data_IF_337669223762
#
_entry.id   IF_337669223762
#
_cell.length_a   1.000
_cell.length_b   1.000
_cell.length_c   1.000
_cell.angle_alpha   90.00
_cell.angle_beta   90.00
_cell.angle_gamma   90.00
#
_symmetry.space_group_name_H-M   'P 1'
#
loop_
_entity.id
_entity.type
_entity.pdbx_description
1 polymer ?
#
# COMPACT_ATOMS: atom_id res chain seq x y z
N UNK A 1 -0.13 -14.77 -2.33
CA UNK A 1 -0.73 -13.75 -3.46
C UNK A 1 0.27 -12.43 -3.48
N UNK A 2 1.04 -11.83 -5.02
CA UNK A 2 1.54 -11.53 -5.02
C UNK A 2 0.71 -10.24 -5.75
N UNK A 3 0.95 -8.94 -5.55
CA UNK A 3 0.73 -8.04 -6.04
C UNK A 3 1.34 -7.30 -7.23
N UNK A 4 1.25 -7.05 -8.27
CA UNK A 4 2.40 -6.44 -9.34
C UNK A 4 1.72 -5.48 -9.99
N UNK A 5 2.42 -3.95 -10.00
CA UNK A 5 1.64 -2.94 -10.06
C UNK A 5 3.04 -1.63 -10.81
N UNK A 6 2.86 -0.81 -11.29
CA UNK A 6 3.75 -0.05 -12.03
C UNK A 6 3.91 1.68 -11.46
N UNK A 7 4.67 2.34 -11.80
CA UNK A 7 5.02 3.85 -10.83
C UNK A 7 3.45 4.20 -10.83
N UNK A 8 2.43 4.42 -12.36
CA UNK A 8 1.48 5.39 -12.55
C UNK A 8 0.67 4.81 -11.53
N UNK A 9 -0.12 6.22 -11.34
CA UNK A 9 -1.34 6.10 -10.15
C UNK A 9 -3.02 5.38 -10.51
N UNK A 10 -2.58 5.31 -12.07
CA UNK A 10 -3.99 4.22 -12.20
C UNK A 10 -3.46 2.56 -12.25
N UNK A 11 -2.53 1.81 -12.44
CA UNK A 11 -2.00 1.36 -12.02
C UNK A 11 -1.89 0.57 -10.70
N UNK A 12 -1.21 1.73 -9.91
CA UNK A 12 -1.26 1.72 -8.27
C UNK A 12 -2.46 1.38 -7.74
N UNK A 13 -3.56 2.13 -8.41
CA UNK A 13 -5.03 2.13 -7.70
C UNK A 13 -5.76 0.90 -8.08
N UNK A 14 -5.10 0.28 -9.23
CA UNK A 14 -6.18 -1.24 -9.22
C UNK A 14 -5.41 -2.26 -8.45
N UNK A 15 -4.09 -2.12 -8.52
CA UNK A 15 -3.66 -2.82 -7.63
C UNK A 15 -3.37 -3.17 -6.12
N UNK A 16 -4.12 -1.85 -5.86
CA UNK A 16 -4.34 -1.55 -4.17
C UNK A 16 -5.80 -2.35 -4.05
N UNK A 17 -6.94 -2.10 -4.70
CA UNK A 17 -7.81 -2.86 -4.97
C UNK A 17 -8.06 -4.26 -5.51
N UNK A 18 -6.63 -4.85 -6.14
CA UNK A 18 -6.88 -6.12 -6.24
C UNK A 18 -6.18 -6.71 -5.02
N UNK A 19 -5.64 -6.15 -3.99
CA UNK A 19 -5.14 -6.48 -2.87
C UNK A 19 -6.36 -6.67 -1.44
N UNK A 20 -6.93 -5.45 -1.68
CA UNK A 20 -7.91 -5.46 -0.49
C UNK A 20 -9.20 -6.51 -0.74
N UNK A 21 -9.17 -6.73 -2.11
CA UNK A 21 -10.34 -8.23 -2.22
C UNK A 21 -9.90 -9.28 -2.50
N UNK A 22 -8.67 -9.49 -2.21
CA UNK A 22 -7.75 -11.00 -1.65
C UNK A 22 -8.34 -10.97 -0.31
N UNK A 23 -7.92 -10.29 0.53
CA UNK A 23 -8.50 -10.28 1.61
C UNK A 23 -9.84 -10.48 2.18
N UNK A 24 -10.79 -10.12 1.36
CA UNK A 24 -12.02 -10.10 1.52
C UNK A 24 -12.18 -11.90 0.98
N UNK A 25 -11.88 -12.27 0.13
CA UNK A 25 -11.07 -13.88 -0.75
C UNK A 25 -10.55 -14.70 0.07
N UNK A 26 -10.20 -14.34 1.25
CA UNK A 26 -9.29 -15.53 2.16
C UNK A 26 -7.66 -15.45 1.57
N UNK A 27 -7.49 -14.56 0.48
CA UNK A 27 -6.43 -14.45 -0.14
C UNK A 27 -5.05 -13.75 0.76
N UNK A 28 -3.97 -14.46 0.95
CA UNK A 28 -3.38 -13.59 1.87
C UNK A 28 -2.03 -13.17 0.43
N UNK A 29 -2.16 -11.31 0.96
CA UNK A 29 -1.57 -10.42 0.04
C UNK A 29 -0.12 -11.17 0.46
N UNK A 30 1.32 -11.36 -0.07
CA UNK A 30 2.62 -12.05 0.31
C UNK A 30 3.17 -10.40 0.51
N UNK A 31 2.78 -9.87 -0.18
CA UNK A 31 3.69 -8.14 -1.09
C UNK A 31 3.65 -8.08 -2.03
N UNK A 32 4.33 -6.60 -2.46
CA UNK A 32 4.35 -6.10 -4.15
C UNK A 32 5.19 -5.84 -4.79
N UNK A 33 5.24 -6.17 -6.29
CA UNK A 33 6.59 -5.67 -7.12
C UNK A 33 6.20 -4.61 -7.74
N UNK A 34 6.58 -3.63 -7.83
CA UNK A 34 6.85 -2.41 -8.74
C UNK A 34 7.71 -3.12 -9.83
N UNK A 35 7.01 -3.15 -11.30
CA UNK A 35 7.42 -3.43 -12.67
C UNK A 35 7.63 -2.18 -13.35
N UNK A 36 8.24 -2.14 -14.46
CA UNK A 36 8.30 -0.61 -15.12
C UNK A 36 8.75 0.24 -14.16
N UNK A 37 9.78 0.39 -13.11
CA UNK A 37 10.35 0.68 -12.06
C UNK A 37 10.98 1.91 -12.56
N UNK A 38 12.19 1.69 -13.71
CA UNK A 38 13.02 3.09 -14.18
C UNK A 38 13.72 2.52 -15.54
N UNK A 39 13.91 3.00 -16.19
CA UNK A 39 14.98 2.47 -17.18
C UNK A 39 16.61 2.61 -17.20
N UNK A 40 17.38 2.37 -17.87
CA UNK A 40 18.92 2.33 -17.55
C UNK A 40 19.36 2.57 -19.09
N UNK A 41 19.81 4.08 -19.57
CA UNK A 41 20.03 4.38 -20.62
C UNK A 41 21.39 3.62 -21.16
N UNK A 42 21.42 2.68 -21.90
CA UNK A 42 22.46 1.78 -22.06
C UNK A 42 23.86 2.47 -23.04
N UNK A 43 23.69 4.26 -23.21
CA UNK A 43 24.54 4.91 -23.84
C UNK A 43 25.25 5.82 -22.46
N UNK A 44 24.66 6.35 -21.53
CA UNK A 44 25.13 7.15 -20.34
C UNK A 44 24.92 6.31 -19.33
N UNK A 45 24.76 4.90 -18.82
CA UNK A 45 24.17 4.49 -17.78
C UNK A 45 23.64 5.10 -16.50
N UNK A 46 22.64 6.07 -16.56
CA UNK A 46 21.69 6.63 -15.99
C UNK A 46 20.84 6.29 -15.94
N UNK A 47 19.70 6.16 -15.05
CA UNK A 47 18.75 5.91 -14.38
C UNK A 47 17.29 6.90 -14.77
N UNK A 48 16.26 6.45 -15.60
CA UNK A 48 15.35 7.36 -15.60
C UNK A 48 13.66 6.77 -15.42
N UNK A 49 13.23 7.87 -14.60
CA UNK A 49 12.15 7.19 -13.86
C UNK A 49 10.68 7.52 -14.89
N UNK A 50 10.87 6.84 -15.97
CA UNK A 50 10.19 7.73 -17.83
C UNK A 50 8.40 7.50 -16.86
N UNK A 51 8.52 6.35 -15.87
CA UNK A 51 6.83 6.24 -15.29
C UNK A 51 6.69 6.82 -14.13
N UNK A 52 7.55 7.43 -13.68
CA UNK A 52 7.19 8.06 -12.77
C UNK A 52 7.84 6.94 -11.53
N UNK A 53 7.74 7.45 -10.29
CA UNK A 53 8.56 6.44 -9.16
C UNK A 53 7.68 6.28 -7.86
N UNK A 54 7.64 5.57 -6.90
CA UNK A 54 7.36 5.16 -5.96
C UNK A 54 5.58 4.05 -5.86
N UNK A 55 5.10 4.21 -7.25
CA UNK A 55 3.42 3.75 -6.97
C UNK A 55 3.59 2.23 -6.12
N UNK A 56 4.82 1.16 -6.31
CA UNK A 56 4.57 -0.05 -5.87
C UNK A 56 4.63 0.52 -4.60
N UNK A 57 5.30 0.99 -3.72
CA UNK A 57 6.29 1.43 -2.28
C UNK A 57 4.72 2.30 -1.91
N UNK A 58 3.93 3.10 -2.10
CA UNK A 58 2.50 3.81 -1.80
C UNK A 58 1.31 2.45 -1.66
N UNK A 59 1.07 1.33 -2.93
CA UNK A 59 0.42 0.29 -2.62
C UNK A 59 0.97 -0.44 -1.69
N UNK A 60 2.21 -0.82 -1.49
CA UNK A 60 2.95 -2.24 -0.52
C UNK A 60 2.49 -1.05 0.97
N UNK A 61 2.39 0.38 1.26
CA UNK A 61 2.35 0.92 2.42
C UNK A 61 0.63 0.24 2.65
N UNK A 62 -0.64 0.89 1.23
CA UNK A 62 -1.72 0.75 1.62
C UNK A 62 -2.03 -0.37 1.70
N UNK A 63 -1.78 -1.46 1.62
CA UNK A 63 -1.78 -2.71 1.49
C UNK A 63 -1.33 -3.28 3.00
N UNK A 64 -0.39 -2.35 3.77
CA UNK A 64 0.35 -3.37 4.93
C UNK A 64 1.30 -4.01 4.82
N UNK A 65 2.07 -4.18 3.35
CA UNK A 65 2.74 -5.91 3.25
C UNK A 65 4.06 -4.75 2.63
N UNK A 66 5.38 -6.00 2.67
CA UNK A 66 6.44 -5.55 1.89
C UNK A 66 6.38 -5.33 0.83
N UNK A 67 7.15 -4.14 0.29
CA UNK A 67 7.90 -4.16 -1.52
C UNK A 67 9.21 -5.11 -1.59
N UNK A 68 8.77 -6.41 -2.51
CA UNK A 68 9.55 -7.41 -2.45
C UNK A 68 10.75 -6.76 -3.82
N UNK A 69 10.28 -6.00 -4.70
CA UNK A 69 11.07 -5.45 -5.91
C UNK A 69 10.95 -4.71 -6.59
N UNK A 70 11.36 -3.43 -7.13
CA UNK A 70 11.39 -2.86 -8.41
C UNK A 70 12.09 -2.79 -9.58
N UNK A 71 11.56 -3.83 -10.77
CA UNK A 71 12.12 -4.49 -11.62
C UNK A 71 12.06 -3.19 -12.99
N UNK A 72 13.38 -3.16 -13.75
CA UNK A 72 13.47 -2.34 -14.89
C UNK A 72 12.69 -2.44 -15.86
N UNK A 73 12.50 -1.28 -16.71
CA UNK A 73 12.06 -1.73 -17.82
C UNK A 73 13.30 -2.02 -18.81
N UNK A 74 13.49 -3.35 -19.26
CA UNK A 74 14.78 -4.00 -20.22
C UNK A 74 14.02 -4.63 -21.38
N UNK A 75 14.69 -4.25 -22.81
CA UNK A 75 14.38 -4.90 -23.89
C UNK A 75 13.99 -6.39 -23.53
N UNK A 76 15.35 -6.76 -22.84
CA UNK A 76 15.49 -8.21 -23.09
C UNK A 76 14.75 -8.81 -22.30
N UNK A 77 13.88 -8.45 -21.16
CA UNK A 77 13.29 -9.00 -20.27
C UNK A 77 12.19 -9.04 -20.75
N UNK A 78 11.07 -8.30 -21.80
CA UNK A 78 10.25 -8.54 -22.85
C UNK A 78 10.30 -9.53 -23.58
N UNK A 79 11.70 -9.58 -24.69
CA UNK A 79 11.61 -10.02 -25.41
C UNK A 79 11.90 -12.08 -24.56
N UNK A 80 12.64 -11.77 -23.72
CA UNK A 80 12.82 -13.49 -23.26
C UNK A 80 11.76 -13.58 -22.32
N UNK A 81 10.17 -12.95 -22.31
CA UNK A 81 9.31 -13.63 -21.41
C UNK A 81 8.31 -14.24 -23.04
N UNK A 82 8.53 -13.17 -23.81
CA UNK A 82 7.55 -13.84 -25.23
C UNK A 82 8.54 -14.47 -26.21
N UNK A 83 9.69 -14.87 -25.84
CA UNK A 83 10.42 -15.94 -26.38
C UNK A 83 10.08 -17.67 -25.83
N UNK A 84 10.06 -17.42 -24.46
CA UNK A 84 10.23 -18.50 -23.25
C UNK A 84 11.47 -19.01 -22.61
N UNK A 85 12.32 -17.83 -23.03
CA UNK A 85 13.88 -17.90 -22.06
C UNK A 85 13.82 -16.74 -21.39
N UNK A 86 13.53 -16.84 -20.35
CA UNK A 86 13.45 -15.56 -19.15
C UNK A 86 14.62 -14.95 -18.70
N UNK A 87 14.43 -13.70 -18.19
CA UNK A 87 16.03 -13.26 -18.27
C UNK A 87 16.95 -13.56 -16.76
N UNK A 88 16.01 -14.24 -15.97
CA UNK A 88 16.93 -14.53 -15.28
C UNK A 88 17.63 -16.19 -15.56
N UNK A 89 17.43 -16.61 -16.65
CA UNK A 89 18.43 -17.52 -17.18
C UNK A 89 19.01 -17.46 -18.51
N UNK A 90 18.78 -16.32 -19.41
CA UNK A 90 19.50 -16.08 -20.34
C UNK A 90 20.43 -14.63 -20.06
N UNK A 91 20.14 -13.64 -19.05
CA UNK A 91 21.29 -12.90 -18.37
C UNK A 91 20.95 -12.84 -17.57
N UNK A 92 21.16 -13.63 -16.35
CA UNK A 92 21.31 -13.43 -15.21
C UNK A 92 21.53 -12.03 -14.21
N UNK A 93 22.62 -11.61 -14.71
CA UNK A 93 23.35 -10.34 -14.10
C UNK A 93 22.87 -8.95 -14.50
N UNK A 94 22.17 -9.27 -15.62
CA UNK A 94 21.63 -7.74 -15.57
C UNK A 94 20.90 -7.27 -14.86
N UNK A 95 20.41 -5.65 -15.21
CA UNK A 95 19.79 -5.23 -13.88
C UNK A 95 18.36 -5.70 -13.79
N UNK A 96 17.76 -6.35 -14.56
CA UNK A 96 16.04 -6.86 -14.44
C UNK A 96 16.61 -7.97 -13.72
N UNK A 97 17.53 -9.39 -14.57
CA UNK A 97 17.90 -10.49 -14.00
C UNK A 97 18.15 -10.61 -12.75
N UNK A 98 19.23 -9.46 -11.93
CA UNK A 98 19.72 -9.37 -10.45
C UNK A 98 18.46 -8.70 -9.53
N UNK A 99 17.21 -7.58 -9.90
CA UNK A 99 16.43 -7.29 -9.65
C UNK A 99 15.53 -8.77 -9.27
N UNK A 100 14.75 -9.20 -10.08
CA UNK A 100 14.16 -10.59 -9.98
C UNK A 100 14.51 -11.70 -8.73
N UNK A 101 15.95 -12.06 -8.99
CA UNK A 101 16.47 -12.93 -8.25
C UNK A 101 16.63 -12.31 -6.76
N UNK A 102 16.93 -11.03 -6.62
CA UNK A 102 16.52 -10.75 -5.14
C UNK A 102 15.15 -10.68 -4.90
N UNK A 103 14.14 -10.17 -5.31
CA UNK A 103 13.05 -10.38 -4.99
C UNK A 103 12.74 -11.51 -5.07
N UNK A 104 12.71 -12.72 -5.60
CA UNK A 104 12.74 -14.00 -5.02
C UNK A 104 13.59 -14.18 -4.16
N UNK A 105 14.67 -14.35 -3.87
CA UNK A 105 15.06 -14.45 -2.54
C UNK A 105 14.50 -14.36 -0.91
N UNK A 106 13.93 -12.95 -1.33
CA UNK A 106 13.18 -12.19 -0.04
C UNK A 106 12.19 -12.91 0.22
N UNK A 107 11.54 -12.99 -1.06
CA UNK A 107 10.02 -13.72 -1.37
C UNK A 107 9.95 -15.38 -0.24
N UNK A 108 11.33 -16.03 -0.83
CA UNK A 108 11.57 -17.05 -0.48
C UNK A 108 12.02 -17.54 1.43
N UNK A 109 12.48 -16.54 1.60
CA UNK A 109 12.59 -16.00 3.53
C UNK A 109 11.08 -15.69 3.52
N UNK A 110 10.26 -14.90 3.46
CA UNK A 110 8.79 -14.62 4.07
C UNK A 110 8.28 -15.94 4.03
N UNK A 111 7.92 -16.60 3.09
CA UNK A 111 7.09 -17.76 2.99
C UNK A 111 7.30 -19.02 4.00
N UNK A 112 8.62 -19.10 4.19
CA UNK A 112 9.42 -20.02 5.06
C UNK A 112 8.83 -19.33 6.80
N UNK A 113 9.17 -17.85 7.16
CA UNK A 113 8.66 -18.03 8.20
C UNK A 113 7.09 -17.77 8.33
N UNK A 114 6.34 -17.72 7.41
CA UNK A 114 4.79 -18.20 7.48
C UNK A 114 4.48 -19.28 7.33
N UNK A 115 4.95 -20.29 7.27
CA UNK A 115 5.03 -21.96 7.18
C UNK A 115 5.47 -22.20 8.16
N UNK A 116 5.68 -21.66 9.07
CA UNK A 116 6.31 -22.26 10.90
C UNK A 116 5.37 -21.53 11.78
N UNK A 117 4.65 -20.39 11.64
CA UNK A 117 3.84 -20.04 12.18
C UNK A 117 2.43 -21.17 12.56
N UNK A 118 1.52 -21.30 13.98
CA UNK A 118 0.38 -21.67 14.10
C UNK A 118 -0.42 -20.47 13.45
N UNK A 119 -1.39 -21.46 12.17
CA UNK A 119 -2.82 -20.64 11.85
C UNK A 119 -3.58 -20.66 12.96
N UNK A 120 -4.16 -18.57 13.10
CA UNK A 120 -5.31 -18.99 14.10
C UNK A 120 -6.04 -18.83 13.34
N UNK A 121 -6.85 -20.10 13.29
CA UNK A 121 -7.96 -20.53 13.25
C UNK A 121 -8.78 -19.72 14.01
N UNK A 122 -9.27 -18.50 14.13
CA UNK A 122 -10.14 -17.84 15.22
C UNK A 122 -11.74 -18.11 14.34
N UNK A 123 -11.80 -19.13 15.04
CA UNK A 123 -13.62 -19.68 14.77
C UNK A 123 -14.14 -18.95 16.17
N UNK A 124 -14.53 -17.54 16.21
CA UNK A 124 -15.18 -17.50 17.08
C UNK A 124 -17.08 -17.49 16.76
N UNK A 125 -17.24 -18.75 18.36
CA UNK A 125 -18.62 -19.38 18.37
C UNK A 125 -20.04 -18.09 18.15
N UNK A 126 -20.44 -18.28 17.05
CA UNK A 126 -21.64 -17.58 17.49
C UNK A 126 -22.50 -17.99 18.32
N UNK A 127 -23.26 -17.23 19.36
CA UNK A 127 -23.96 -17.21 20.55
C UNK A 127 -25.12 -17.64 19.49
N UNK A 128 -25.75 -18.80 19.15
CA UNK A 128 -26.99 -19.12 18.83
C UNK A 128 -27.85 -20.01 19.41
N UNK A 129 -29.17 -19.42 19.79
CA UNK A 129 -30.99 -19.16 20.18
C UNK A 129 -30.93 -20.61 21.01
N UNK A 130 -31.03 -20.22 22.65
CA UNK A 130 -31.90 -20.99 23.11
C UNK A 130 -33.07 -21.25 23.03
N UNK A 131 -34.10 -21.86 22.26
CA UNK A 131 -35.25 -22.32 22.02
C UNK A 131 -35.61 -22.76 24.04
N UNK A 132 -36.65 -22.14 24.53
CA UNK A 132 -37.81 -22.19 25.70
C UNK A 132 -39.06 -21.66 25.21
N UNK A 133 -39.59 -21.77 24.77
CA UNK A 133 -41.09 -21.63 24.90
C UNK A 133 -41.82 -22.08 26.31
N UNK A 134 -42.37 -21.75 27.37
CA UNK A 134 -43.30 -22.38 28.38
C UNK A 134 -43.41 -20.68 29.23
N UNK A 135 -44.34 -20.04 29.43
CA UNK A 135 -45.14 -19.31 30.14
C UNK A 135 -46.26 -20.52 30.60
N UNK A 136 -47.00 -20.23 32.07
CA UNK A 136 -47.16 -19.07 32.27
C UNK A 136 -47.05 -18.46 33.86
N UNK A 137 -47.62 -17.35 34.35
CA UNK A 137 -48.34 -16.77 34.95
C UNK A 137 -47.43 -15.93 36.47
N UNK A 138 -47.68 -14.88 36.99
CA UNK A 138 -47.74 -14.30 38.31
C UNK A 138 -46.83 -12.88 38.61
N UNK A 139 -48.06 -11.99 37.75
CA UNK A 139 -48.88 -10.98 38.90
C UNK A 139 -47.76 -10.16 40.32
N UNK A 140 -47.71 -8.56 39.81
CA UNK A 140 -47.50 -7.00 40.52
C UNK A 140 -46.11 -6.93 40.60
N UNK A 141 -46.18 -5.28 40.78
CA UNK A 141 -46.75 -4.04 40.73
C UNK A 141 -45.82 -2.80 40.42
N UNK A 142 -46.59 -1.58 39.71
CA UNK A 142 -46.48 -0.54 39.89
C UNK A 142 -45.04 0.06 40.67
N UNK A 143 -44.51 1.23 40.50
CA UNK A 143 -43.76 2.32 40.83
C UNK A 143 -42.71 3.21 39.67
N UNK A 144 -43.13 3.76 39.21
CA UNK A 144 -43.11 5.48 39.10
C UNK A 144 -41.89 5.83 39.09
N UNK A 145 -42.12 6.84 38.62
CA UNK A 145 -41.27 8.36 38.59
C UNK A 145 -39.52 8.24 37.98
N UNK A 146 -39.24 9.06 37.13
CA UNK A 146 -39.10 10.21 36.99
C UNK A 146 -38.15 10.95 36.29
N UNK A 147 -38.55 12.08 35.17
CA UNK A 147 -37.65 13.72 35.40
C UNK A 147 -36.37 13.33 34.50
N UNK A 148 -35.79 13.50 33.22
CA UNK A 148 -35.75 15.21 33.01
C UNK A 148 -34.64 16.36 33.32
N UNK A 149 -34.49 16.63 32.01
CA UNK A 149 -33.59 18.24 31.78
C UNK A 149 -32.15 17.62 31.77
N UNK A 150 -30.92 18.29 30.92
CA UNK A 150 -31.98 20.01 30.17
C UNK A 150 -30.50 20.08 29.14
N UNK A 151 -30.79 20.49 28.38
CA UNK A 151 -30.10 21.29 27.28
C UNK A 151 -28.77 22.17 27.06
N UNK A 152 -27.99 22.45 25.64
CA UNK A 152 -27.64 23.58 25.69
C UNK A 152 -25.91 22.96 25.95
N UNK A 153 -25.16 23.98 25.03
CA UNK A 153 -25.24 24.82 23.87
C UNK A 153 -23.69 25.04 23.43
N UNK A 154 -23.17 25.48 21.95
CA UNK A 154 -22.21 26.74 21.03
C UNK A 154 -21.06 26.25 21.50
N UNK A 155 -20.54 26.14 20.66
CA UNK A 155 -19.32 27.02 19.80
C UNK A 155 -19.44 28.34 19.50
N UNK A 156 -18.16 29.14 19.86
CA UNK A 156 -18.36 29.99 18.52
C UNK A 156 -16.59 30.32 18.17
N UNK A 157 -16.80 31.12 17.13
CA UNK A 157 -15.44 31.64 16.17
C UNK A 157 -14.19 32.37 16.21
N UNK A 158 -13.66 32.43 15.79
CA UNK A 158 -12.96 33.91 15.21
C UNK A 158 -11.55 33.40 16.01
N UNK A 159 -10.22 34.30 14.99
CA UNK A 159 -10.60 35.32 14.03
C UNK A 159 -9.31 36.06 14.01
N UNK A 160 -8.65 36.49 12.75
CA UNK A 160 -7.35 37.10 12.67
C UNK A 160 -6.18 36.69 13.02
N UNK A 161 -4.90 37.10 12.50
CA UNK A 161 -4.93 38.02 11.23
C UNK A 161 -3.21 38.37 11.64
N UNK A 162 -2.39 38.14 9.86
CA UNK A 162 -1.48 39.10 9.69
C UNK A 162 -0.12 39.37 10.54
N UNK A 163 1.10 39.29 10.01
CA UNK A 163 1.68 40.21 9.73
C UNK A 163 2.64 39.59 8.90
N UNK A 164 2.78 40.94 7.66
CA UNK A 164 4.10 40.81 6.94
C UNK A 164 5.27 41.65 7.64
N UNK A 165 6.67 41.81 6.91
CA UNK A 165 7.93 42.34 7.22
C UNK A 165 8.92 42.26 6.71
N UNK A 166 9.54 42.00 5.50
CA UNK A 166 10.33 43.22 5.15
C UNK A 166 12.16 42.64 5.42
N UNK A 167 12.89 42.66 5.12
CA UNK A 167 13.31 42.92 3.79
C UNK A 167 15.02 43.48 3.93
N UNK A 168 15.92 43.00 2.85
CA UNK A 168 17.19 44.24 2.21
C UNK A 168 18.07 43.03 1.11
N UNK A 169 17.95 43.59 0.13
CA UNK A 169 18.74 44.42 -0.55
C UNK A 169 20.48 44.00 -0.44
N UNK A 170 21.45 44.03 -1.41
CA UNK A 170 21.25 43.95 -2.85
C UNK A 170 22.78 43.99 -2.48
N UNK A 171 23.45 43.87 -4.49
CA UNK A 171 24.35 44.60 -4.84
C UNK A 171 24.63 44.35 -6.42
N UNK A 172 24.80 45.06 -7.01
CA UNK A 172 24.92 45.10 -8.63
C UNK A 172 26.02 44.79 -9.10
N UNK A 173 26.90 43.82 -9.98
CA UNK A 173 27.91 44.71 -10.64
C UNK A 173 28.16 44.19 -12.05
N UNK A 174 27.68 44.68 -12.83
CA UNK A 174 28.28 44.81 -14.59
C UNK A 174 29.66 44.22 -15.03
N UNK A 175 29.27 44.19 -16.01
CA UNK A 175 30.91 44.43 -16.88
C UNK A 175 31.86 43.06 -17.83
N UNK A 176 31.46 42.99 -19.13
CA UNK A 176 32.16 43.73 -20.42
C UNK A 176 33.41 42.21 -20.45
N UNK A 177 33.38 41.42 -21.33
CA UNK A 177 34.44 41.49 -21.80
C UNK A 177 35.28 40.11 -23.03
N UNK A 178 34.72 39.76 -24.26
CA UNK A 178 35.97 39.36 -25.25
C UNK A 178 35.04 38.29 -26.81
#
# INVERSE_FOLDING_TARGET
>A
MLVVTTPQEAARKVAERAGKMAEQTHLTVLGVIENMSYYICPHCGERENIFGQGGGQEAANTLGVPLFGQIPLVPALRVGGDDGTPIVVSDPDSPAGAALRQAAQRLARETRTLIRKPLSLGVAPKPGAANANGSPNGHETNGSNGHAGHVHEAAPEAGHSSHAGNAHEGHDHSGHGH
#
